data_IF_758793863598
#
_entry.id   IF_758793863598
#
_cell.length_a   1.000
_cell.length_b   1.000
_cell.length_c   1.000
_cell.angle_alpha   90.00
_cell.angle_beta   90.00
_cell.angle_gamma   90.00
#
_symmetry.space_group_name_H-M   'P 1'
#
loop_
_entity.id
_entity.type
_entity.pdbx_description
1 polymer ?
#
# COMPACT_ATOMS: atom_id res chain seq x y z
N UNK A 1 31.62 7.47 -22.94
CA UNK A 1 30.56 8.53 -23.36
C UNK A 1 29.60 8.26 -24.39
N UNK A 2 29.50 7.05 -24.92
CA UNK A 2 28.74 7.00 -26.14
C UNK A 2 27.53 5.99 -26.25
N UNK A 3 26.85 5.64 -24.87
CA UNK A 3 26.08 4.71 -24.30
C UNK A 3 24.66 5.59 -23.90
N UNK A 4 24.96 7.10 -23.06
CA UNK A 4 23.84 8.18 -23.19
C UNK A 4 23.26 8.94 -24.08
N UNK A 5 23.82 8.78 -25.58
CA UNK A 5 23.57 9.33 -26.70
C UNK A 5 22.52 8.66 -27.84
N UNK A 6 22.33 7.26 -27.51
CA UNK A 6 21.83 5.91 -27.70
C UNK A 6 20.24 6.39 -27.02
N UNK A 7 20.56 6.77 -25.61
CA UNK A 7 19.29 7.11 -24.83
C UNK A 7 18.41 7.71 -25.23
N UNK A 8 19.09 8.85 -25.25
CA UNK A 8 18.27 10.32 -25.69
C UNK A 8 17.68 10.09 -26.71
N UNK A 9 18.17 9.64 -28.19
CA UNK A 9 17.93 9.75 -29.23
C UNK A 9 16.74 8.72 -29.74
N UNK A 10 16.56 7.73 -28.81
CA UNK A 10 16.11 7.00 -29.79
C UNK A 10 14.51 6.63 -28.72
N UNK A 11 14.45 7.03 -27.78
CA UNK A 11 12.67 6.96 -26.90
C UNK A 11 12.36 4.97 -26.59
N UNK A 12 13.43 4.66 -26.10
CA UNK A 12 13.46 3.22 -25.91
C UNK A 12 13.01 2.98 -24.65
N UNK A 13 11.54 2.68 -24.81
CA UNK A 13 10.74 2.22 -24.21
C UNK A 13 10.61 0.62 -23.76
N UNK A 14 11.18 0.57 -22.99
CA UNK A 14 12.07 -0.99 -22.43
C UNK A 14 12.99 -1.00 -21.03
N UNK A 15 12.55 -0.77 -19.77
CA UNK A 15 13.14 -1.53 -18.99
C UNK A 15 11.55 -2.17 -18.19
N UNK A 16 11.22 -2.86 -19.48
CA UNK A 16 10.00 -4.46 -18.06
C UNK A 16 10.55 -4.93 -17.14
N UNK A 17 9.41 -4.15 -16.29
CA UNK A 17 9.98 -5.00 -14.40
C UNK A 17 9.42 -6.40 -15.03
N UNK A 18 10.84 -7.63 -14.53
CA UNK A 18 10.61 -9.07 -15.14
C UNK A 18 9.48 -9.60 -13.67
N UNK A 19 8.79 -10.69 -14.15
CA UNK A 19 7.74 -11.44 -13.03
C UNK A 19 8.18 -11.46 -12.14
N UNK A 20 7.59 -11.17 -11.18
CA UNK A 20 8.00 -11.23 -9.86
C UNK A 20 7.85 -12.99 -9.62
N UNK A 21 9.07 -13.76 -9.56
CA UNK A 21 9.48 -15.19 -9.30
C UNK A 21 8.16 -15.59 -8.39
N UNK A 22 7.91 -16.81 -8.56
CA UNK A 22 6.87 -17.10 -7.40
C UNK A 22 7.64 -17.66 -6.15
N UNK A 23 8.98 -18.18 -6.38
CA UNK A 23 10.06 -18.40 -5.50
C UNK A 23 10.74 -17.57 -4.65
N UNK A 24 10.53 -16.36 -5.24
CA UNK A 24 12.23 -15.37 -4.75
C UNK A 24 10.86 -13.99 -4.38
N UNK A 25 11.29 -13.30 -3.33
CA UNK A 25 11.04 -11.70 -3.08
C UNK A 25 11.97 -11.35 -4.22
N UNK A 26 11.84 -10.39 -5.19
CA UNK A 26 12.72 -9.76 -5.74
C UNK A 26 12.85 -8.71 -5.01
N UNK A 27 13.00 -7.89 -4.08
CA UNK A 27 13.13 -6.38 -3.48
C UNK A 27 13.01 -7.03 -2.08
N UNK A 28 13.48 -6.41 -0.89
CA UNK A 28 13.59 -6.17 0.36
C UNK A 28 13.00 -5.18 0.58
N UNK A 29 11.75 -5.42 1.68
CA UNK A 29 10.73 -4.26 2.01
C UNK A 29 11.46 -2.79 2.61
N UNK A 30 11.10 -1.77 2.41
CA UNK A 30 11.11 -0.84 2.79
C UNK A 30 10.43 -0.83 4.11
N UNK A 31 10.86 0.35 5.19
CA UNK A 31 10.09 0.48 6.17
C UNK A 31 8.56 1.04 6.60
N UNK A 32 8.29 1.78 5.25
CA UNK A 32 7.14 2.12 5.49
C UNK A 32 6.23 0.60 4.70
N UNK A 33 7.07 -0.13 4.13
CA UNK A 33 6.30 -1.44 3.63
C UNK A 33 6.23 -2.37 4.71
N UNK A 34 7.20 -2.29 5.32
CA UNK A 34 7.08 -3.26 6.60
C UNK A 34 6.19 -2.83 7.93
N UNK A 35 5.45 -1.20 7.90
CA UNK A 35 5.00 -0.57 9.06
C UNK A 35 3.52 -0.89 8.17
N UNK A 36 3.08 -0.85 6.84
CA UNK A 36 2.27 -1.33 6.46
C UNK A 36 1.49 -2.66 5.95
N UNK A 37 2.81 -3.63 6.25
CA UNK A 37 2.92 -4.90 6.20
C UNK A 37 2.45 -4.99 7.44
N UNK A 38 3.01 -4.72 8.85
CA UNK A 38 2.05 -5.01 10.10
C UNK A 38 0.64 -5.31 9.92
N UNK A 39 0.08 -3.91 9.67
CA UNK A 39 -1.20 -2.98 9.86
C UNK A 39 -1.96 -4.30 8.85
N UNK A 40 -1.17 -4.22 7.48
CA UNK A 40 -2.33 -5.38 6.92
C UNK A 40 -2.81 -6.82 7.01
N UNK A 41 -1.14 -7.44 8.15
CA UNK A 41 -1.55 -8.51 8.57
C UNK A 41 -2.43 -8.66 10.05
N UNK A 42 -3.13 -7.96 10.41
CA UNK A 42 -3.77 -7.86 11.43
C UNK A 42 -4.78 -7.28 10.78
N UNK A 43 -4.98 -6.17 10.18
CA UNK A 43 -6.40 -6.44 9.40
C UNK A 43 -6.67 -7.80 8.72
N UNK A 44 -5.66 -8.79 8.31
CA UNK A 44 -6.19 -9.51 7.42
C UNK A 44 -6.77 -10.55 8.62
N UNK A 45 -6.13 -10.45 9.76
CA UNK A 45 -6.63 -11.27 10.67
C UNK A 45 -8.23 -11.01 11.29
N UNK A 46 -8.43 -9.77 11.21
CA UNK A 46 -9.46 -9.35 11.59
C UNK A 46 -10.75 -9.87 10.81
N UNK A 47 -10.31 -9.32 9.49
CA UNK A 47 -11.35 -10.23 8.39
C UNK A 47 -11.69 -11.73 8.31
N UNK A 48 -11.00 -12.51 8.62
CA UNK A 48 -10.76 -13.61 8.84
C UNK A 48 -11.59 -13.95 10.37
N UNK A 49 -11.61 -13.21 11.16
CA UNK A 49 -11.95 -13.54 12.64
C UNK A 49 -14.05 -13.60 12.44
N UNK A 50 -13.87 -12.07 11.78
CA UNK A 50 -15.09 -11.69 11.10
C UNK A 50 -15.68 -12.91 9.89
N UNK A 51 -15.29 -13.66 8.95
CA UNK A 51 -16.00 -13.98 8.39
C UNK A 51 -16.86 -15.13 8.85
N UNK A 52 -18.14 -15.36 8.12
CA UNK A 52 -19.39 -16.25 8.68
C UNK A 52 -19.08 -17.51 7.88
N UNK A 53 -18.23 -17.65 6.57
CA UNK A 53 -17.77 -18.60 6.39
C UNK A 53 -16.44 -19.32 7.04
N UNK A 54 -16.59 -20.90 7.10
CA UNK A 54 -15.30 -21.83 7.23
C UNK A 54 -13.87 -21.10 6.32
N UNK A 55 -13.00 -20.69 6.60
CA UNK A 55 -11.83 -20.12 5.90
C UNK A 55 -10.96 -20.10 6.90
N UNK A 56 -9.93 -20.70 5.93
CA UNK A 56 -8.31 -20.57 6.51
C UNK A 56 -7.21 -20.18 5.37
N UNK A 57 -6.75 -19.16 5.97
CA UNK A 57 -6.07 -18.13 5.16
C UNK A 57 -4.63 -18.48 5.94
N UNK A 58 -3.89 -19.46 4.66
CA UNK A 58 -1.96 -19.39 5.06
C UNK A 58 -1.39 -18.03 4.32
N UNK A 59 -0.59 -16.79 4.79
CA UNK A 59 -0.50 -15.63 4.49
C UNK A 59 1.14 -15.74 4.22
N UNK A 60 1.78 -15.45 3.44
CA UNK A 60 2.95 -15.28 3.43
C UNK A 60 3.73 -13.84 3.02
N UNK A 61 4.19 -13.20 3.85
CA UNK A 61 4.29 -12.04 3.57
C UNK A 61 5.79 -11.67 2.48
N UNK A 62 5.63 -10.48 1.71
CA UNK A 62 6.94 -10.05 1.05
C UNK A 62 8.00 -9.36 1.37
N UNK A 63 9.12 -9.62 0.87
CA UNK A 63 10.49 -8.89 1.48
C UNK A 63 10.98 -9.18 2.42
N UNK A 64 11.20 -9.87 3.30
CA UNK A 64 11.96 -10.28 4.46
C UNK A 64 11.40 -11.89 4.35
N UNK A 65 13.02 -12.64 4.46
CA UNK A 65 12.81 -13.92 3.79
C UNK A 65 12.87 -14.41 5.78
N UNK A 66 13.39 -13.69 6.66
CA UNK A 66 12.79 -14.51 7.73
C UNK A 66 11.27 -14.57 8.76
N UNK A 67 10.32 -13.76 7.99
CA UNK A 67 9.30 -13.86 8.50
C UNK A 67 8.42 -15.09 8.04
N UNK A 68 8.54 -15.74 8.82
CA UNK A 68 7.55 -17.12 8.99
C UNK A 68 6.34 -16.61 8.42
N UNK A 69 5.52 -17.85 7.62
CA UNK A 69 4.13 -17.90 6.99
C UNK A 69 3.46 -18.04 8.57
N UNK A 70 2.04 -17.58 8.49
CA UNK A 70 1.12 -17.46 9.35
C UNK A 70 -0.13 -18.16 8.86
N UNK A 71 -0.84 -18.83 9.56
CA UNK A 71 -2.52 -19.48 9.45
C UNK A 71 -3.23 -17.88 10.34
N UNK A 72 -4.15 -18.04 9.62
CA UNK A 72 -5.35 -17.24 10.19
C UNK A 72 -6.82 -18.37 10.03
N UNK A 73 -6.92 -18.54 11.03
CA UNK A 73 -8.52 -19.46 11.21
C UNK A 73 -9.75 -18.37 11.68
N UNK A 74 -11.00 -18.72 10.77
CA UNK A 74 -12.14 -18.00 11.46
C UNK A 74 -12.74 -18.70 12.08
N UNK A 75 -13.68 -18.35 12.95
CA UNK A 75 -14.10 -18.44 13.94
C UNK A 75 -14.99 -19.57 14.05
N UNK A 76 -15.74 -19.75 13.03
CA UNK A 76 -16.76 -21.07 12.35
C UNK A 76 -15.42 -22.20 11.27
N UNK A 77 -15.19 -23.17 12.44
CA UNK A 77 -13.98 -24.15 12.00
C UNK A 77 -15.00 -24.80 10.95
N UNK A 78 -13.84 -25.17 10.31
CA UNK A 78 -13.61 -25.98 8.68
C UNK A 78 -13.34 -27.81 9.17
N UNK A 79 -13.96 -28.82 8.64
CA UNK A 79 -13.66 -29.94 9.28
C UNK A 79 -11.89 -30.34 9.06
N UNK A 80 -11.26 -31.41 9.40
CA UNK A 80 -10.06 -31.89 9.66
C UNK A 80 -10.37 -32.06 8.13
N UNK A 81 -10.91 -32.43 7.33
CA UNK A 81 -10.95 -32.78 5.84
C UNK A 81 -11.05 -31.90 5.00
N UNK A 82 -11.49 -30.78 5.46
CA UNK A 82 -11.70 -29.76 4.20
C UNK A 82 -10.92 -28.93 3.66
N UNK A 83 -10.00 -29.57 2.92
CA UNK A 83 -8.65 -28.94 2.09
C UNK A 83 -9.38 -27.82 1.34
N UNK A 84 -10.86 -27.65 1.29
CA UNK A 84 -11.29 -26.89 0.05
C UNK A 84 -11.80 -25.39 0.74
N UNK A 85 -11.56 -25.16 2.13
CA UNK A 85 -11.50 -24.33 2.90
C UNK A 85 -9.88 -23.30 2.85
N UNK A 86 -9.21 -23.78 2.92
CA UNK A 86 -7.66 -23.06 2.64
C UNK A 86 -7.60 -22.17 1.49
N UNK A 87 -6.67 -21.18 1.98
CA UNK A 87 -6.98 -20.52 0.86
C UNK A 87 -5.24 -19.69 1.33
N UNK A 88 -4.72 -19.39 0.33
CA UNK A 88 -3.22 -19.61 0.07
C UNK A 88 -3.27 -17.82 -0.31
N UNK A 89 -2.19 -17.24 0.38
CA UNK A 89 -2.17 -15.84 -0.21
C UNK A 89 -0.53 -15.42 0.25
N UNK A 90 -0.05 -15.16 -1.02
CA UNK A 90 1.67 -14.67 -0.92
C UNK A 90 1.53 -13.22 -1.81
N UNK A 91 2.43 -12.50 -1.13
CA UNK A 91 2.48 -11.21 -1.30
C UNK A 91 4.22 -11.42 -1.86
N UNK A 92 3.95 -11.35 -3.53
CA UNK A 92 5.43 -11.78 -4.45
C UNK A 92 5.86 -10.21 -4.33
N UNK A 93 5.88 -8.86 -3.74
CA UNK A 93 6.36 -7.71 -4.01
C UNK A 93 5.98 -6.68 -2.78
N UNK A 94 6.75 -6.49 -2.16
CA UNK A 94 6.59 -5.50 -1.03
C UNK A 94 6.16 -4.34 -1.24
N UNK A 95 6.13 -3.99 -2.53
CA UNK A 95 4.79 -2.68 -3.44
C UNK A 95 3.75 -2.40 -3.15
N UNK A 96 3.00 -3.96 -3.10
CA UNK A 96 1.60 -4.18 -2.75
C UNK A 96 1.23 -3.44 -1.43
N UNK A 97 1.65 -3.35 -0.29
CA UNK A 97 1.46 -2.60 0.88
C UNK A 97 1.58 -1.33 0.67
N UNK A 98 2.17 -0.68 0.04
CA UNK A 98 1.86 0.65 -0.24
C UNK A 98 1.12 0.85 -1.62
N UNK A 99 0.99 0.02 -2.36
CA UNK A 99 -0.01 0.51 -3.47
C UNK A 99 -1.63 0.22 -3.18
N UNK A 100 -1.67 -0.71 -2.06
CA UNK A 100 -3.02 -1.28 -1.18
C UNK A 100 -3.73 0.01 -1.12
N UNK A 101 -2.83 0.85 -0.30
CA UNK A 101 -3.51 1.63 0.55
C UNK A 101 -4.17 3.33 -0.52
N UNK A 102 -3.79 3.15 -1.53
CA UNK A 102 -4.53 3.81 -2.64
C UNK A 102 -5.82 3.15 -3.57
N UNK A 103 -6.19 2.18 -3.05
CA UNK A 103 -7.36 1.43 -3.62
C UNK A 103 -8.46 2.28 -2.71
N UNK A 104 -9.61 2.47 -3.25
CA UNK A 104 -11.08 3.22 -2.30
C UNK A 104 -11.51 1.61 -1.90
N UNK A 105 -11.45 0.33 -2.87
CA UNK A 105 -12.00 -0.82 -2.35
C UNK A 105 -10.94 -1.78 -2.44
N UNK A 106 -11.24 -2.11 -0.78
CA UNK A 106 -10.51 -3.48 -0.85
C UNK A 106 -10.54 -4.91 -1.84
N UNK A 107 -11.56 -5.03 -2.04
CA UNK A 107 -11.54 -6.32 -3.38
C UNK A 107 -11.39 -5.58 -4.63
N UNK A 108 -11.48 -4.69 -5.14
CA UNK A 108 -10.83 -4.27 -6.30
C UNK A 108 -9.39 -4.20 -6.29
N UNK A 109 -8.45 -3.45 -5.12
CA UNK A 109 -7.51 -3.74 -5.09
C UNK A 109 -6.37 -5.23 -4.65
N UNK A 110 -7.38 -5.78 -4.49
CA UNK A 110 -6.95 -7.54 -4.71
C UNK A 110 -7.27 -8.08 -5.81
N UNK A 111 -8.50 -7.83 -6.51
CA UNK A 111 -7.85 -8.80 -7.97
C UNK A 111 -7.15 -7.49 -9.21
N UNK A 112 -7.06 -6.28 -8.70
CA UNK A 112 -6.09 -5.68 -9.77
C UNK A 112 -4.46 -6.05 -9.03
N UNK A 113 -4.48 -6.69 -8.07
CA UNK A 113 -2.92 -6.64 -7.53
C UNK A 113 -2.66 -8.32 -7.86
N UNK A 114 -3.71 -8.92 -8.14
CA UNK A 114 -3.71 -10.43 -8.26
C UNK A 114 -3.35 -10.51 -10.12
N UNK A 115 -4.55 -9.63 -11.21
CA UNK A 115 -4.68 -9.83 -11.91
C UNK A 115 -3.84 -8.91 -13.25
N UNK A 116 -3.70 -7.62 -12.69
CA UNK A 116 -2.93 -6.70 -13.28
C UNK A 116 -1.53 -6.36 -13.04
N UNK A 117 -1.28 -6.22 -11.82
CA UNK A 117 -0.21 -5.82 -11.56
C UNK A 117 0.99 -6.89 -10.53
N UNK A 118 0.35 -8.21 -10.79
CA UNK A 118 0.78 -9.28 -9.58
C UNK A 118 1.91 -9.59 -9.10
N UNK A 119 1.51 -8.48 -8.09
CA UNK A 119 2.41 -8.23 -6.51
C UNK A 119 2.32 -9.42 -5.72
N UNK A 120 0.57 -9.98 -5.83
CA UNK A 120 -0.11 -10.66 -5.03
C UNK A 120 -0.25 -11.70 -5.54
N UNK A 121 -0.09 -13.38 -5.32
CA UNK A 121 -0.29 -14.55 -5.57
C UNK A 121 -1.43 -15.22 -4.58
N UNK A 122 -2.31 -15.81 -5.36
CA UNK A 122 -3.33 -16.66 -4.46
C UNK A 122 -3.49 -17.74 -5.39
N UNK A 123 -4.05 -18.97 -4.71
CA UNK A 123 -4.23 -20.07 -5.21
C UNK A 123 -6.08 -20.46 -5.84
N UNK A 124 -6.46 -19.31 -4.66
CA UNK A 124 -8.30 -19.40 -5.15
C UNK A 124 -9.09 -17.86 -4.88
N UNK A 125 -8.76 -16.98 -6.09
CA UNK A 125 -9.08 -15.99 -5.94
C UNK A 125 -10.73 -15.72 -5.63
N UNK A 126 -11.62 -16.40 -5.88
CA UNK A 126 -12.62 -16.22 -5.46
C UNK A 126 -13.45 -16.38 -4.15
N UNK A 127 -12.69 -17.22 -3.51
CA UNK A 127 -12.81 -17.35 -2.14
C UNK A 127 -12.40 -16.01 -1.57
N UNK A 128 -11.00 -15.97 -1.85
CA UNK A 128 -10.88 -14.47 -1.27
C UNK A 128 -11.85 -13.51 -1.50
N UNK A 129 -12.36 -13.25 -2.23
CA UNK A 129 -13.13 -12.05 -2.56
C UNK A 129 -14.36 -12.40 -1.37
N UNK A 130 -14.71 -13.38 -1.40
CA UNK A 130 -16.06 -13.72 -0.21
C UNK A 130 -15.54 -12.99 1.24
N UNK A 131 -14.35 -13.03 1.79
CA UNK A 131 -13.53 -12.46 2.64
C UNK A 131 -13.18 -11.14 2.85
N UNK A 132 -13.06 -10.55 1.31
CA UNK A 132 -13.01 -8.74 0.99
C UNK A 132 -14.29 -8.46 0.81
N UNK A 133 -15.34 -9.16 0.66
CA UNK A 133 -16.60 -8.36 0.18
C UNK A 133 -17.56 -8.04 1.02
N UNK A 134 -17.46 -8.08 2.24
CA UNK A 134 -17.90 -8.23 3.78
C UNK A 134 -19.01 -6.65 3.61
N UNK A 135 -19.58 -6.66 3.82
CA UNK A 135 -20.70 -5.70 4.55
C UNK A 135 -20.25 -4.31 5.19
N UNK A 136 -20.83 -3.03 3.80
CA UNK A 136 -20.17 -1.53 4.29
C UNK A 136 -19.45 -1.05 5.67
N UNK A 137 -18.36 -0.64 4.82
CA UNK A 137 -17.57 0.26 6.00
C UNK A 137 -18.74 0.95 7.11
N UNK A 138 -18.46 0.83 8.26
CA UNK A 138 -18.97 1.65 9.56
C UNK A 138 -18.98 2.92 8.81
N UNK A 139 -20.16 3.50 9.80
CA UNK A 139 -19.63 4.60 9.19
C UNK A 139 -18.66 6.12 10.06
N UNK A 140 -18.20 6.68 9.64
CA UNK A 140 -16.77 7.42 10.56
C UNK A 140 -17.51 8.05 12.00
N UNK A 141 -16.65 7.39 12.72
CA UNK A 141 -16.79 7.76 14.12
C UNK A 141 -15.04 7.94 14.35
N UNK A 142 -15.10 9.44 13.92
CA UNK A 142 -13.89 10.00 14.01
C UNK A 142 -13.99 10.47 15.57
N UNK A 143 -13.13 9.87 16.16
CA UNK A 143 -13.05 10.45 18.27
C UNK A 143 -12.48 11.73 17.98
N UNK A 144 -11.66 12.18 16.99
CA UNK A 144 -11.05 13.66 16.66
C UNK A 144 -11.24 14.31 15.51
N UNK A 145 -10.96 15.73 15.41
CA UNK A 145 -11.43 16.63 14.68
C UNK A 145 -9.97 16.70 13.61
N UNK A 146 -8.41 15.94 14.08
CA UNK A 146 -7.89 15.77 13.29
C UNK A 146 -7.67 15.08 12.70
N UNK A 147 -7.85 13.36 12.90
CA UNK A 147 -8.47 12.27 12.72
C UNK A 147 -9.44 12.60 11.14
N UNK A 148 -10.19 13.54 11.67
CA UNK A 148 -11.58 13.40 10.68
C UNK A 148 -10.28 14.38 9.20
N UNK A 149 -10.05 15.60 9.44
CA UNK A 149 -9.31 15.79 8.68
C UNK A 149 -8.19 15.42 7.73
N UNK A 150 -7.32 14.15 8.63
CA UNK A 150 -6.77 13.42 7.97
C UNK A 150 -6.92 12.79 7.18
N UNK A 151 -8.08 11.77 7.63
CA UNK A 151 -9.10 11.16 6.68
C UNK A 151 -9.47 11.81 4.95
N UNK A 152 -9.89 13.24 5.82
CA UNK A 152 -10.48 13.58 4.42
C UNK A 152 -9.29 13.98 3.53
N UNK A 153 -7.56 14.36 3.97
CA UNK A 153 -7.10 14.47 3.15
C UNK A 153 -6.98 13.31 2.41
N UNK A 154 -6.51 12.18 3.21
CA UNK A 154 -6.31 10.54 3.01
C UNK A 154 -7.36 10.11 1.59
N UNK A 155 -8.07 10.51 2.13
CA UNK A 155 -10.12 10.30 0.80
C UNK A 155 -9.97 11.17 -0.72
N UNK A 156 -8.85 12.01 -0.36
CA UNK A 156 -8.98 13.13 -1.08
C UNK A 156 -7.85 12.76 -2.35
N UNK A 157 -6.85 11.99 -1.75
CA UNK A 157 -5.49 11.88 -2.29
C UNK A 157 -5.46 10.64 -2.55
N UNK A 158 -6.44 9.84 -2.41
CA UNK A 158 -6.81 8.53 -3.18
C UNK A 158 -6.64 8.46 -4.40
N UNK A 159 -6.01 7.29 -5.40
CA UNK A 159 -5.88 7.31 -6.44
C UNK A 159 -5.97 5.86 -6.89
N UNK A 160 -6.60 5.10 -7.91
CA UNK A 160 -6.10 3.77 -8.14
C UNK A 160 -4.46 4.03 -8.93
N UNK A 161 -3.46 3.20 -8.27
CA UNK A 161 -2.30 3.08 -8.95
C UNK A 161 -2.14 3.02 -10.41
N UNK A 162 -1.28 3.65 -10.97
CA UNK A 162 -1.47 2.81 -12.60
C UNK A 162 -0.96 1.60 -12.65
N UNK A 163 -1.38 0.91 -13.76
CA UNK A 163 -0.77 -0.81 -13.94
C UNK A 163 0.70 -0.60 -14.21
N UNK A 164 1.23 -1.55 -13.49
CA UNK A 164 2.37 -1.84 -13.62
C UNK A 164 2.72 -2.42 -14.87
N UNK A 165 3.32 -1.31 -15.95
CA UNK A 165 3.69 -1.33 -17.25
C UNK A 165 4.58 -2.86 -17.70
N UNK A 166 4.42 -4.01 -18.72
CA UNK A 166 5.43 -5.21 -18.38
C UNK A 166 5.35 -5.31 -19.82
N UNK A 167 6.29 -5.99 -20.57
CA UNK A 167 6.68 -6.85 -21.77
C UNK A 167 5.41 -7.68 -22.01
N UNK A 168 4.89 -7.32 -23.66
CA UNK A 168 3.88 -8.22 -23.74
C UNK A 168 4.19 -9.89 -24.03
N UNK A 169 3.74 -10.49 -23.21
CA UNK A 169 4.06 -12.26 -23.36
C UNK A 169 2.66 -12.27 -24.15
N UNK A 170 3.13 -12.25 -25.76
CA UNK A 170 1.66 -12.98 -26.75
C UNK A 170 0.29 -13.08 -26.84
N UNK A 171 -0.42 -12.98 -26.07
CA UNK A 171 -1.88 -13.56 -25.64
C UNK A 171 -2.43 -12.53 -25.11
N UNK A 172 -2.61 -10.61 -24.78
CA UNK A 172 -3.50 -9.81 -24.37
C UNK A 172 -3.67 -8.46 -25.80
N UNK A 173 -4.43 -8.68 -27.05
CA UNK A 173 -4.38 -7.69 -27.89
C UNK A 173 -5.24 -6.75 -26.75
N UNK A 174 -4.64 -5.21 -26.64
CA UNK A 174 -5.12 -4.07 -26.80
C UNK A 174 -6.23 -4.42 -26.17
N UNK A 175 -6.27 -4.71 -24.74
CA UNK A 175 -7.01 -3.73 -23.75
C UNK A 175 -7.11 -1.97 -23.49
N UNK A 176 -8.22 -1.78 -24.05
CA UNK A 176 -8.15 -0.86 -23.97
C UNK A 176 -8.55 0.08 -22.73
N UNK A 177 -7.23 1.25 -22.09
CA UNK A 177 -7.45 1.34 -20.91
C UNK A 177 -9.31 1.86 -20.35
N UNK A 178 -10.10 1.32 -20.07
CA UNK A 178 -11.04 1.34 -19.62
C UNK A 178 -11.12 1.89 -17.94
N UNK A 179 -11.06 3.33 -18.54
CA UNK A 179 -11.15 4.38 -17.25
C UNK A 179 -12.21 3.74 -16.37
N UNK A 180 -12.07 3.05 -15.47
CA UNK A 180 -12.93 2.49 -14.59
C UNK A 180 -13.61 3.63 -13.74
N UNK A 181 -15.49 3.82 -13.65
CA UNK A 181 -15.59 4.84 -13.35
C UNK A 181 -15.38 4.89 -11.95
N UNK A 182 -15.48 6.00 -11.44
CA UNK A 182 -14.89 6.88 -10.59
C UNK A 182 -15.93 6.53 -9.12
N UNK A 183 -16.10 5.41 -8.74
CA UNK A 183 -17.07 4.66 -7.34
C UNK A 183 -16.04 4.91 -5.98
N UNK A 184 -15.32 5.83 -6.24
CA UNK A 184 -14.61 6.50 -5.36
C UNK A 184 -15.54 7.71 -4.30
N UNK A 185 -16.17 8.13 -4.58
CA UNK A 185 -16.89 8.99 -3.79
C UNK A 185 -17.53 9.23 -2.56
N UNK A 186 -18.29 7.37 -2.00
CA UNK A 186 -18.95 7.13 -1.19
C UNK A 186 -18.52 6.53 0.16
N UNK A 187 -17.29 5.89 0.16
CA UNK A 187 -16.50 5.20 1.31
C UNK A 187 -15.75 5.28 1.66
N UNK A 188 -15.11 5.09 3.36
CA UNK A 188 -13.44 5.04 3.43
C UNK A 188 -13.20 3.66 3.20
N UNK A 189 -11.80 3.12 3.12
CA UNK A 189 -11.59 1.76 3.52
C UNK A 189 -11.91 1.10 3.99
N UNK A 190 -12.29 0.02 3.75
CA UNK A 190 -12.37 -1.18 5.41
C UNK A 190 -11.09 -1.06 6.12
N UNK A 191 -9.95 -1.33 5.39
CA UNK A 191 -8.39 -0.61 6.32
C UNK A 191 -8.39 0.22 7.35
N UNK A 192 -8.81 1.40 6.50
CA UNK A 192 -8.89 2.77 7.09
C UNK A 192 -10.06 2.44 8.58
N UNK A 193 -10.96 1.49 8.19
CA UNK A 193 -11.70 1.73 8.91
C UNK A 193 -11.63 0.69 10.03
N UNK A 194 -10.70 -0.37 10.05
CA UNK A 194 -10.16 -1.36 10.87
C UNK A 194 -9.43 -0.88 11.79
N UNK A 195 -8.40 0.48 11.40
CA UNK A 195 -7.29 1.29 12.37
C UNK A 195 -8.24 2.38 12.97
N UNK A 196 -9.19 2.79 12.35
CA UNK A 196 -9.64 3.48 13.40
C UNK A 196 -10.64 3.10 14.80
N UNK A 197 -11.14 1.76 14.36
CA UNK A 197 -11.68 0.49 15.26
C UNK A 197 -11.07 0.11 16.63
N UNK A 198 -10.01 -0.72 16.21
CA UNK A 198 -8.80 -1.53 16.96
C UNK A 198 -7.96 -0.93 18.00
N UNK A 199 -8.05 0.64 17.97
CA UNK A 199 -8.28 1.55 19.48
C UNK A 199 -6.54 1.62 19.60
N UNK A 200 -5.15 0.96 19.14
CA UNK A 200 -3.93 0.87 19.30
C UNK A 200 -3.68 2.22 19.10
N UNK A 201 -3.45 3.59 19.81
CA UNK A 201 -2.64 4.61 19.38
C UNK A 201 -1.27 4.79 18.72
N UNK A 202 -0.42 3.44 18.94
CA UNK A 202 0.63 3.55 18.36
C UNK A 202 0.74 2.85 16.84
N UNK A 203 0.02 1.81 16.71
CA UNK A 203 -0.24 1.54 15.36
C UNK A 203 -1.12 2.35 14.23
N UNK A 204 -2.34 3.08 14.74
CA UNK A 204 -2.84 4.06 14.17
C UNK A 204 -2.30 4.72 13.55
N UNK A 205 -1.10 5.97 14.71
CA UNK A 205 -0.18 6.97 14.32
C UNK A 205 1.03 6.60 13.08
N UNK A 206 1.34 5.28 13.16
CA UNK A 206 2.32 4.43 12.73
C UNK A 206 1.35 4.16 11.50
N UNK A 207 0.06 3.90 11.13
CA UNK A 207 -0.17 3.85 9.76
C UNK A 207 -0.57 5.54 9.10
N UNK A 208 -0.97 6.46 10.24
CA UNK A 208 -1.28 7.65 9.88
C UNK A 208 0.03 8.53 9.03
N UNK A 209 1.23 8.28 9.84
CA UNK A 209 2.29 8.94 9.46
C UNK A 209 2.77 8.21 8.13
N UNK A 210 2.48 7.31 8.16
CA UNK A 210 3.19 6.28 7.04
C UNK A 210 2.07 6.58 5.40
N UNK A 211 0.76 6.39 5.51
CA UNK A 211 0.32 6.83 4.65
C UNK A 211 0.43 8.13 4.20
N UNK A 212 0.09 8.70 5.02
CA UNK A 212 0.03 10.97 4.93
C UNK A 212 1.87 10.79 4.08
N UNK A 213 2.69 10.48 4.62
CA UNK A 213 4.38 10.21 4.02
C UNK A 213 4.22 9.80 2.38
N UNK A 214 3.21 8.92 2.06
CA UNK A 214 3.54 8.13 1.13
C UNK A 214 2.67 8.98 -0.33
N UNK A 215 1.21 9.32 0.20
CA UNK A 215 0.95 10.35 -0.33
C UNK A 215 1.65 11.94 -1.10
N UNK A 216 2.05 12.34 0.14
CA UNK A 216 2.74 13.61 0.23
C UNK A 216 4.11 13.17 -0.85
N UNK A 217 4.66 12.25 -0.50
CA UNK A 217 6.26 12.19 -1.52
C UNK A 217 5.70 11.52 -2.96
N UNK A 218 4.11 10.41 -3.03
CA UNK A 218 3.66 10.87 -4.86
C UNK A 218 3.16 12.15 -5.02
N UNK A 219 2.44 13.20 -4.90
CA UNK A 219 2.34 14.53 -5.09
C UNK A 219 3.88 15.50 -5.07
N UNK A 220 4.52 15.41 -4.24
CA UNK A 220 5.95 16.54 -4.49
C UNK A 220 7.08 15.92 -4.93
N UNK A 221 7.32 14.40 -4.67
CA UNK A 221 8.47 13.97 -4.51
C UNK A 221 8.78 12.74 -6.07
N UNK A 222 7.43 12.88 -6.77
CA UNK A 222 7.35 11.89 -7.60
C UNK A 222 7.61 10.02 -6.97
N UNK A 223 6.90 9.80 -6.57
CA UNK A 223 6.65 8.71 -5.51
C UNK A 223 7.87 8.16 -4.56
N UNK A 224 8.79 8.94 -4.81
CA UNK A 224 10.11 8.91 -3.89
C UNK A 224 10.36 9.18 -2.35
N UNK A 225 9.98 8.21 -1.40
CA UNK A 225 10.03 8.77 -0.21
C UNK A 225 11.52 9.09 0.40
N UNK A 226 12.15 8.64 -0.13
CA UNK A 226 13.66 9.41 -0.22
C UNK A 226 14.07 10.28 -0.48
N UNK A 227 13.80 10.79 -2.02
CA UNK A 227 13.42 12.53 -2.37
C UNK A 227 12.93 13.21 -1.45
N UNK A 228 11.46 13.05 -0.91
CA UNK A 228 10.88 13.88 0.25
C UNK A 228 11.75 13.75 1.50
N UNK A 229 12.15 12.83 2.06
CA UNK A 229 13.19 12.91 3.48
C UNK A 229 14.54 14.22 2.92
N UNK A 230 15.09 13.94 1.87
CA UNK A 230 16.19 14.88 1.22
C UNK A 230 15.40 16.33 1.72
N UNK A 231 14.67 17.07 0.92
CA UNK A 231 13.38 18.08 0.77
C UNK A 231 13.20 18.44 2.18
N UNK A 232 12.99 17.55 3.20
CA UNK A 232 12.93 17.81 4.25
C UNK A 232 14.39 18.45 5.42
N UNK A 233 15.21 17.78 4.74
CA UNK A 233 16.56 18.31 5.69
C UNK A 233 16.83 19.17 5.04
N UNK A 234 16.72 19.46 3.70
CA UNK A 234 17.23 20.78 3.28
C UNK A 234 16.29 21.89 3.51
N UNK A 235 15.16 21.76 3.52
CA UNK A 235 14.20 22.66 4.44
C UNK A 235 14.71 23.48 5.98
N UNK A 236 14.98 22.14 6.81
CA UNK A 236 15.41 22.12 8.06
C UNK A 236 16.79 22.85 7.81
N UNK A 237 17.99 22.98 7.39
CA UNK A 237 18.97 23.23 6.81
C UNK A 237 18.48 24.86 6.38
N UNK A 238 17.97 25.23 5.63
CA UNK A 238 17.53 26.80 5.13
C UNK A 238 17.05 27.51 6.18
N UNK A 239 15.71 26.54 7.14
CA UNK A 239 15.11 27.46 8.34
C UNK A 239 16.27 27.52 9.23
N UNK A 240 17.31 26.84 9.47
CA UNK A 240 18.36 26.64 10.64
C UNK A 240 19.60 27.85 10.15
N UNK A 241 19.53 28.08 9.32
CA UNK A 241 20.37 29.03 8.38
C UNK A 241 19.79 30.40 8.38
N UNK A 242 18.74 30.52 8.26
CA UNK A 242 17.53 31.89 8.15
C UNK A 242 17.68 32.50 9.90
N UNK A 243 17.61 31.06 10.38
CA UNK A 243 17.70 31.82 11.98
C UNK A 243 18.93 32.16 12.65
N UNK A 244 19.65 31.53 12.28
CA UNK A 244 21.26 31.90 12.70
C UNK A 244 21.33 33.38 11.93
N UNK A 245 21.03 33.44 10.58
CA UNK A 245 21.20 35.13 10.50
C UNK A 245 20.41 36.23 10.85
N UNK A 246 19.17 35.75 11.38
CA UNK A 246 18.91 36.39 12.07
C UNK A 246 19.24 37.16 13.61
N UNK A 247 19.68 36.03 14.27
CA UNK A 247 19.90 35.81 15.32
C UNK A 247 21.50 36.79 14.97
N UNK A 248 22.43 36.07 13.87
CA UNK A 248 23.51 37.40 13.60
C UNK A 248 22.98 39.23 13.53
N UNK A 249 22.26 39.17 12.83
CA UNK A 249 21.89 40.39 12.61
C UNK A 249 21.07 41.23 13.84
N UNK A 250 20.65 40.51 14.50
CA UNK A 250 20.17 40.83 16.26
C UNK A 250 21.66 41.30 17.15
N UNK A 251 22.23 40.37 17.04
CA UNK A 251 23.21 40.99 18.18
C UNK A 251 24.39 41.78 17.33
N UNK A 252 24.36 42.18 16.12
CA UNK A 252 25.31 43.41 15.43
C UNK A 252 24.78 44.73 15.62
N UNK A 253 23.19 44.13 15.52
CA UNK A 253 22.80 45.68 15.70
C UNK A 253 22.52 46.47 17.22
N UNK A 254 23.02 45.48 17.91
CA UNK A 254 23.08 45.70 19.75
C UNK A 254 24.22 46.53 19.77
N UNK A 255 25.29 46.49 18.93
CA UNK A 255 27.01 46.73 19.59
C UNK A 255 27.07 48.22 18.55
#
# INVERSE_FOLDING_TARGET
>A
MQSTILFFKHNLHFWYRPEPYKERTGRSAKWIEKTLEQVFREYLKYLVQQSTAPVTILYTPGGDAEVSEQTFISSSTCGPEDSSCEIKVKVLSPIFYSRFVYYAHDSEAIFCEVAESCTLWTDKPEQLTRVFLKKGSPPIHASNLLDYMLFQLIKSLRRRPDKIERPLTSTNGHLSSVKGIDIRKFRISSMDAFVLEQGDKELKSAYLRSVVRLFVADRIAMSSVSLLSMMELMGRLVVSWVLALLITQTILGFS
#
